data_IF_505370769694
#
_entry.id   IF_505370769694
#
_cell.length_a   1.000
_cell.length_b   1.000
_cell.length_c   1.000
_cell.angle_alpha   90.00
_cell.angle_beta   90.00
_cell.angle_gamma   90.00
#
_symmetry.space_group_name_H-M   'P 1'
#
loop_
_entity.id
_entity.type
_entity.pdbx_description
1 polymer ?
#
# COMPACT_ATOMS: atom_id res chain seq x y z
N UNK A 1 -14.08 2.50 1.50
CA UNK A 1 -14.79 1.70 2.11
C UNK A 1 -13.80 1.31 3.51
N UNK A 2 -14.61 1.33 4.52
CA UNK A 2 -13.81 1.42 5.59
C UNK A 2 -13.49 -0.35 5.59
N UNK A 3 -12.63 -0.13 6.11
CA UNK A 3 -11.91 -1.96 6.19
C UNK A 3 -11.85 -2.30 7.94
N UNK A 4 -13.13 -3.35 8.33
CA UNK A 4 -12.59 -3.71 9.97
C UNK A 4 -11.27 -4.74 9.79
N UNK A 5 -10.38 -4.77 10.72
CA UNK A 5 -9.25 -5.00 11.70
C UNK A 5 -9.73 -6.54 11.44
N UNK A 6 -10.58 -6.74 11.66
CA UNK A 6 -10.64 -8.51 11.70
C UNK A 6 -11.34 -9.63 10.19
N UNK A 7 -11.40 -8.57 9.13
CA UNK A 7 -11.79 -9.05 7.82
C UNK A 7 -10.51 -10.66 7.91
N UNK A 8 -9.48 -10.61 7.60
CA UNK A 8 -8.70 -11.57 7.90
C UNK A 8 -8.80 -12.75 8.65
N UNK A 9 -9.84 -12.63 9.57
CA UNK A 9 -9.70 -13.88 10.95
C UNK A 9 -11.36 -14.28 10.32
N UNK A 10 -12.13 -13.36 9.85
CA UNK A 10 -12.91 -13.80 9.43
C UNK A 10 -13.00 -14.73 8.14
N UNK A 11 -11.92 -14.65 7.39
CA UNK A 11 -11.55 -15.43 6.00
C UNK A 11 -11.05 -16.92 6.53
N UNK A 12 -10.43 -16.77 6.91
CA UNK A 12 -9.89 -18.12 7.74
C UNK A 12 -10.73 -18.59 8.59
N UNK A 13 -11.77 -18.13 9.14
CA UNK A 13 -12.56 -18.86 9.78
C UNK A 13 -13.53 -19.62 9.41
N UNK A 14 -13.87 -18.62 7.97
CA UNK A 14 -14.98 -19.20 6.77
C UNK A 14 -14.26 -20.38 6.19
N UNK A 15 -12.74 -20.70 6.36
CA UNK A 15 -12.15 -21.48 5.19
C UNK A 15 -12.19 -22.54 6.60
N UNK A 16 -12.81 -22.61 7.59
CA UNK A 16 -12.81 -23.53 8.56
C UNK A 16 -11.34 -23.94 8.80
N UNK A 17 -10.47 -22.67 8.82
CA UNK A 17 -9.02 -22.83 9.56
C UNK A 17 -8.90 -22.15 11.26
N UNK A 18 -8.57 -23.41 11.79
CA UNK A 18 -9.20 -23.56 13.18
C UNK A 18 -8.15 -22.24 14.20
N UNK A 19 -8.87 -21.24 14.08
CA UNK A 19 -8.28 -19.82 14.72
C UNK A 19 -9.40 -19.63 15.27
N UNK A 20 -9.47 -19.48 16.64
CA UNK A 20 -10.45 -18.61 17.41
C UNK A 20 -11.65 -18.27 17.19
N UNK A 21 -12.68 -19.49 16.87
CA UNK A 21 -13.62 -19.25 16.30
C UNK A 21 -14.77 -18.78 17.07
N UNK A 22 -15.12 -18.70 18.34
CA UNK A 22 -16.23 -18.21 18.87
C UNK A 22 -15.77 -16.68 18.96
N UNK A 23 -14.29 -16.09 19.07
CA UNK A 23 -14.48 -14.48 19.15
C UNK A 23 -14.25 -13.93 17.69
N UNK A 24 -14.70 -14.55 16.39
CA UNK A 24 -14.77 -14.10 15.65
C UNK A 24 -16.13 -14.27 14.89
N UNK A 25 -17.10 -15.28 15.31
CA UNK A 25 -18.48 -15.23 15.57
C UNK A 25 -19.20 -14.03 16.42
N UNK A 26 -18.52 -13.90 17.51
CA UNK A 26 -19.00 -12.58 18.19
C UNK A 26 -18.98 -11.14 17.90
N UNK A 27 -17.42 -11.34 17.06
CA UNK A 27 -17.18 -9.70 16.26
C UNK A 27 -17.95 -9.98 15.26
N UNK A 28 -18.21 -10.95 14.69
CA UNK A 28 -19.20 -10.73 13.31
C UNK A 28 -20.83 -10.46 13.72
N UNK A 29 -21.55 -10.92 14.89
CA UNK A 29 -22.67 -10.95 15.31
C UNK A 29 -22.48 -9.02 15.35
N UNK A 30 -21.62 -8.35 16.21
CA UNK A 30 -21.53 -7.32 16.63
C UNK A 30 -21.11 -5.66 15.42
N UNK A 31 -20.45 -6.28 14.46
CA UNK A 31 -19.83 -6.00 13.55
C UNK A 31 -20.69 -5.72 12.42
N UNK A 32 -21.55 -4.89 11.69
CA UNK A 32 -22.16 -4.87 10.52
C UNK A 32 -21.44 -4.98 8.95
N UNK A 33 -20.27 -3.98 9.34
CA UNK A 33 -19.21 -4.17 7.85
C UNK A 33 -18.82 -6.17 7.97
N UNK A 34 -18.33 -6.88 8.96
CA UNK A 34 -17.80 -8.11 8.58
C UNK A 34 -19.08 -8.85 8.92
N UNK A 35 -20.58 -8.99 9.29
CA UNK A 35 -21.53 -9.62 8.47
C UNK A 35 -21.84 -9.33 7.39
N UNK A 36 -21.68 -8.28 6.86
CA UNK A 36 -22.27 -7.67 5.00
C UNK A 36 -21.41 -8.68 4.53
N UNK A 37 -19.97 -8.50 4.89
CA UNK A 37 -18.81 -9.26 4.33
C UNK A 37 -18.87 -10.80 4.25
N UNK A 38 -19.16 -11.51 5.11
CA UNK A 38 -19.48 -13.21 5.62
C UNK A 38 -20.62 -13.15 4.83
N UNK A 39 -21.70 -12.22 4.22
CA UNK A 39 -22.60 -12.46 3.68
C UNK A 39 -22.32 -12.76 2.01
N UNK A 40 -21.29 -11.56 1.40
CA UNK A 40 -20.82 -12.04 0.57
C UNK A 40 -19.50 -13.26 0.40
N UNK A 41 -19.18 -13.77 0.90
CA UNK A 41 -18.47 -14.85 0.75
C UNK A 41 -19.15 -16.24 0.66
N UNK A 42 -20.53 -16.02 1.42
CA UNK A 42 -21.38 -17.29 1.26
C UNK A 42 -21.81 -17.06 -0.26
N UNK A 43 -22.55 -15.91 -0.42
CA UNK A 43 -23.16 -15.72 -1.92
C UNK A 43 -21.37 -16.22 -2.82
N UNK A 44 -20.52 -15.77 -2.53
CA UNK A 44 -19.13 -16.58 -3.58
C UNK A 44 -19.22 -17.83 -3.58
N UNK A 45 -19.23 -18.35 -2.27
CA UNK A 45 -19.08 -20.39 -2.00
C UNK A 45 -20.24 -20.85 -3.03
N UNK A 46 -21.53 -20.52 -2.54
CA UNK A 46 -22.65 -20.87 -3.27
C UNK A 46 -22.19 -20.62 -4.44
N UNK A 47 -21.96 -19.32 -5.30
CA UNK A 47 -21.92 -19.42 -7.26
C UNK A 47 -21.26 -20.52 -7.24
N UNK A 48 -19.90 -20.27 -6.81
CA UNK A 48 -18.40 -21.46 -6.77
C UNK A 48 -19.64 -22.76 -6.71
N UNK A 49 -19.94 -23.70 -6.15
CA UNK A 49 -20.12 -24.99 -5.96
C UNK A 49 -21.62 -24.74 -7.08
N UNK A 50 -22.10 -24.11 -7.08
CA UNK A 50 -23.49 -23.92 -8.15
C UNK A 50 -22.93 -24.34 -9.82
N UNK A 51 -21.33 -23.44 -9.94
CA UNK A 51 -20.75 -23.72 -10.94
C UNK A 51 -19.76 -25.01 -11.30
N UNK A 52 -19.39 -25.50 -10.22
CA UNK A 52 -18.92 -26.65 -10.15
C UNK A 52 -19.31 -27.98 -10.30
N UNK A 53 -20.61 -27.95 -10.97
CA UNK A 53 -21.37 -28.74 -12.00
C UNK A 53 -21.68 -28.17 -13.01
N UNK A 54 -20.71 -28.13 -13.91
CA UNK A 54 -20.82 -27.77 -15.20
C UNK A 54 -22.07 -28.66 -15.94
N UNK A 55 -23.29 -27.93 -16.04
CA UNK A 55 -24.46 -28.35 -16.70
C UNK A 55 -23.66 -28.60 -17.91
N UNK A 56 -23.23 -30.19 -18.75
CA UNK A 56 -22.65 -30.56 -20.15
C UNK A 56 -22.88 -30.21 -21.02
N UNK A 57 -22.95 -29.32 -21.95
CA UNK A 57 -23.79 -28.67 -23.02
C UNK A 57 -23.62 -29.59 -24.36
N UNK A 58 -24.80 -30.41 -24.35
CA UNK A 58 -24.59 -31.00 -25.04
C UNK A 58 -24.65 -30.72 -26.62
N UNK A 59 -24.36 -31.16 -27.56
CA UNK A 59 -24.29 -30.81 -28.67
C UNK A 59 -25.47 -30.21 -29.97
N UNK A 60 -26.65 -31.05 -29.34
CA UNK A 60 -27.80 -30.78 -29.75
C UNK A 60 -28.57 -29.27 -29.47
N UNK A 61 -27.92 -28.85 -28.17
CA UNK A 61 -28.08 -27.29 -27.22
C UNK A 61 -26.91 -26.39 -27.68
N UNK A 62 -25.66 -26.85 -28.01
CA UNK A 62 -24.61 -25.69 -28.28
C UNK A 62 -25.08 -24.86 -29.43
N UNK A 63 -25.85 -25.06 -30.68
CA UNK A 63 -26.34 -23.51 -31.06
C UNK A 63 -27.11 -22.95 -30.89
N UNK A 64 -28.34 -23.72 -29.65
CA UNK A 64 -29.15 -22.44 -29.13
C UNK A 64 -27.88 -21.50 -27.74
N UNK A 65 -27.44 -22.45 -27.92
CA UNK A 65 -26.48 -21.68 -26.26
C UNK A 65 -25.05 -20.59 -27.01
N UNK A 66 -24.84 -20.94 -28.36
CA UNK A 66 -23.99 -20.38 -28.92
C UNK A 66 -24.74 -18.81 -29.61
N UNK A 67 -26.10 -19.05 -30.23
CA UNK A 67 -27.14 -18.07 -30.12
C UNK A 67 -27.52 -16.99 -28.92
N UNK A 68 -27.55 -17.77 -28.50
CA UNK A 68 -28.11 -16.50 -26.61
C UNK A 68 -26.61 -16.65 -26.41
N UNK A 69 -25.16 -16.55 -26.65
CA UNK A 69 -23.98 -15.69 -26.66
C UNK A 69 -24.42 -14.18 -27.17
N UNK A 70 -24.91 -14.53 -28.29
CA UNK A 70 -24.49 -13.50 -29.72
C UNK A 70 -25.71 -12.83 -29.73
N UNK A 71 -27.05 -13.22 -29.15
CA UNK A 71 -27.57 -11.98 -28.85
C UNK A 71 -27.67 -11.40 -27.44
N UNK A 72 -26.99 -12.17 -26.29
CA UNK A 72 -26.58 -11.65 -25.51
C UNK A 72 -25.63 -10.56 -25.35
N UNK A 73 -24.53 -10.15 -26.35
CA UNK A 73 -23.87 -8.99 -26.49
C UNK A 73 -25.05 -8.47 -27.12
N UNK A 74 -25.54 -7.89 -26.05
CA UNK A 74 -26.21 -6.05 -25.64
C UNK A 74 -24.41 -5.82 -26.19
N UNK A 75 -24.70 -4.22 -26.72
CA UNK A 75 -23.45 -3.56 -27.18
C UNK A 75 -23.01 -3.18 -25.73
N UNK A 76 -21.69 -3.72 -25.39
CA UNK A 76 -20.47 -3.12 -24.53
C UNK A 76 -21.09 -2.03 -24.08
N UNK A 77 -21.84 -2.02 -22.42
CA UNK A 77 -22.29 -0.20 -22.34
C UNK A 77 -21.09 0.25 -22.36
N UNK A 78 -21.47 1.47 -22.74
CA UNK A 78 -20.38 2.66 -22.99
C UNK A 78 -19.35 3.25 -22.28
N UNK A 79 -18.23 2.19 -22.23
CA UNK A 79 -17.09 2.25 -22.11
C UNK A 79 -16.30 3.80 -21.94
N UNK A 80 -16.64 4.24 -20.64
CA UNK A 80 -15.74 5.30 -20.11
C UNK A 80 -14.16 5.51 -20.34
N UNK A 81 -13.63 4.46 -20.97
CA UNK A 81 -12.20 4.29 -21.02
C UNK A 81 -11.44 5.18 -21.60
N UNK A 82 -12.05 6.24 -22.54
CA UNK A 82 -11.68 7.54 -22.97
C UNK A 82 -10.94 8.49 -21.88
N UNK A 83 -11.89 8.79 -20.85
CA UNK A 83 -11.97 9.56 -20.03
C UNK A 83 -10.69 9.08 -18.97
N UNK A 84 -10.35 7.39 -18.79
CA UNK A 84 -9.35 7.40 -17.95
C UNK A 84 -8.54 7.34 -18.86
N UNK A 85 -7.79 7.17 -19.88
CA UNK A 85 -7.30 7.10 -20.56
C UNK A 85 -6.49 8.38 -20.78
N UNK A 86 -7.39 9.47 -20.99
CA UNK A 86 -6.90 11.09 -20.79
C UNK A 86 -6.34 11.32 -19.36
N UNK A 87 -7.11 11.07 -18.14
CA UNK A 87 -6.44 10.92 -17.22
C UNK A 87 -4.93 10.43 -16.46
N UNK A 88 -5.28 9.12 -17.35
CA UNK A 88 -3.37 8.71 -17.34
C UNK A 88 -2.14 8.65 -17.88
N UNK A 89 -3.04 9.76 -19.29
CA UNK A 89 -1.82 10.36 -19.90
C UNK A 89 -1.44 11.98 -19.74
N UNK A 90 -2.15 12.23 -18.44
CA UNK A 90 -2.32 13.79 -18.26
C UNK A 90 -1.36 14.32 -16.84
N UNK A 91 -1.89 12.43 -16.36
CA UNK A 91 -0.76 12.35 -14.94
C UNK A 91 0.71 11.65 -15.80
N UNK A 92 0.91 11.40 -16.39
CA UNK A 92 2.00 10.94 -17.25
C UNK A 92 2.80 12.15 -17.73
N UNK A 93 2.14 12.76 -18.35
CA UNK A 93 2.89 14.27 -18.99
C UNK A 93 3.36 15.05 -17.63
N UNK A 94 2.03 15.29 -16.66
CA UNK A 94 2.62 16.07 -15.25
C UNK A 94 4.13 15.71 -14.96
N UNK A 95 4.32 14.32 -14.57
CA UNK A 95 5.47 13.68 -13.90
C UNK A 95 6.25 14.29 -15.25
N UNK A 96 6.47 14.06 -16.19
CA UNK A 96 7.60 14.60 -17.25
C UNK A 96 8.00 16.14 -17.23
N UNK A 97 7.00 16.84 -16.96
CA UNK A 97 7.49 18.34 -16.86
C UNK A 97 7.85 18.71 -16.10
N UNK A 98 7.47 17.57 -14.78
CA UNK A 98 8.09 18.37 -13.50
C UNK A 98 9.60 18.29 -13.20
N UNK A 99 10.12 16.86 -13.97
CA UNK A 99 11.28 16.03 -13.84
C UNK A 99 12.03 16.85 -15.02
N UNK A 100 11.61 17.18 -16.15
CA UNK A 100 12.30 18.40 -16.97
C UNK A 100 12.39 19.49 -15.73
N UNK A 101 11.74 20.20 -15.56
CA UNK A 101 11.68 21.76 -15.05
C UNK A 101 13.04 21.09 -13.68
N UNK A 102 12.48 20.38 -13.30
CA UNK A 102 13.97 20.04 -12.02
C UNK A 102 15.32 20.00 -12.63
N UNK A 103 15.31 19.66 -13.61
CA UNK A 103 16.50 19.56 -14.27
C UNK A 103 17.08 20.77 -14.59
N UNK A 104 15.97 21.39 -15.16
CA UNK A 104 16.58 22.84 -15.94
C UNK A 104 16.83 23.95 -15.05
N UNK A 105 16.15 23.94 -13.86
CA UNK A 105 15.91 24.91 -12.99
C UNK A 105 17.09 25.03 -11.98
N UNK A 106 17.87 23.78 -12.18
CA UNK A 106 19.37 23.79 -11.04
C UNK A 106 18.63 23.56 -9.74
N UNK A 107 19.65 22.86 -9.00
CA UNK A 107 19.42 22.83 -7.90
C UNK A 107 19.72 23.71 -6.77
N UNK A 108 18.86 24.62 -5.87
CA UNK A 108 18.98 25.35 -5.52
C UNK A 108 20.59 25.11 -5.01
N UNK A 109 21.49 26.20 -4.89
CA UNK A 109 22.66 26.05 -4.47
C UNK A 109 22.62 25.78 -2.92
N UNK A 110 23.32 24.85 -2.81
CA UNK A 110 23.72 24.68 -1.31
C UNK A 110 24.25 25.73 -0.38
N UNK A 111 23.25 26.48 0.27
CA UNK A 111 23.83 27.60 0.78
C UNK A 111 24.63 26.63 2.09
N UNK A 112 25.74 27.38 1.81
CA UNK A 112 27.14 27.20 2.65
C UNK A 112 26.70 27.44 4.06
N UNK A 113 26.76 26.12 4.65
CA UNK A 113 26.52 26.16 6.09
C UNK A 113 27.47 27.08 6.63
N UNK A 114 26.93 28.36 6.96
CA UNK A 114 28.08 28.84 8.21
C UNK A 114 29.07 28.15 9.01
N UNK A 115 30.50 27.91 8.82
CA UNK A 115 31.47 27.06 9.30
C UNK A 115 31.35 27.68 10.49
N UNK A 116 30.90 26.78 11.54
CA UNK A 116 31.37 26.74 12.64
C UNK A 116 32.36 26.98 13.31
N UNK A 117 33.23 27.92 13.45
CA UNK A 117 34.70 28.01 13.65
C UNK A 117 34.59 27.53 15.04
N UNK A 118 34.55 27.18 15.90
CA UNK A 118 34.67 26.93 17.44
C UNK A 118 33.74 26.36 18.00
N UNK A 119 33.89 25.13 18.31
CA UNK A 119 33.70 23.97 19.98
C UNK A 119 34.64 24.70 20.47
N UNK A 120 34.64 25.28 22.03
CA UNK A 120 35.68 25.30 22.89
C UNK A 120 34.38 24.55 24.10
N UNK A 121 35.43 23.46 24.65
CA UNK A 121 35.22 22.48 25.72
C UNK A 121 35.63 23.12 26.89
N UNK A 122 35.08 23.21 28.06
CA UNK A 122 35.97 23.82 29.16
C UNK A 122 36.12 22.70 29.86
N UNK A 123 36.18 21.23 29.03
CA UNK A 123 36.65 20.11 30.16
C UNK A 123 38.05 19.58 30.07
N UNK A 124 38.72 20.03 31.20
CA UNK A 124 40.25 19.46 31.26
C UNK A 124 40.35 18.47 30.90
N UNK A 125 41.12 17.91 29.33
CA UNK A 125 41.49 16.86 28.94
C UNK A 125 40.54 15.97 27.72
N UNK A 126 39.16 16.18 27.66
CA UNK A 126 37.99 15.58 27.20
C UNK A 126 39.23 15.89 25.36
N UNK A 127 38.90 14.97 24.56
CA UNK A 127 39.40 14.73 23.19
C UNK A 127 38.30 14.98 22.16
N UNK A 128 37.67 15.59 21.72
CA UNK A 128 36.48 16.14 20.60
C UNK A 128 37.18 15.39 18.74
N UNK A 129 36.31 14.55 18.79
CA UNK A 129 36.56 13.84 17.23
C UNK A 129 35.52 13.97 16.80
N UNK A 130 35.44 14.93 15.52
CA UNK A 130 34.21 14.85 14.91
C UNK A 130 34.58 13.53 13.51
N UNK A 131 34.01 12.50 13.57
CA UNK A 131 33.93 11.51 12.32
C UNK A 131 33.34 11.84 11.63
N UNK A 132 33.32 12.34 10.16
CA UNK A 132 33.12 12.27 8.93
C UNK A 132 31.43 12.59 8.95
N UNK A 133 31.16 13.73 8.13
CA UNK A 133 29.89 13.95 7.52
C UNK A 133 29.37 12.95 6.32
N UNK A 134 28.26 12.15 6.46
CA UNK A 134 27.51 11.97 5.65
C UNK A 134 26.26 10.56 6.01
N UNK A 135 25.45 11.64 7.12
CA UNK A 135 24.13 10.96 6.96
C UNK A 135 22.96 11.10 5.63
N UNK A 136 22.67 10.11 5.15
CA UNK A 136 21.65 10.34 3.77
C UNK A 136 20.62 11.08 4.22
N UNK A 137 20.43 11.19 5.43
CA UNK A 137 18.90 11.86 5.98
C UNK A 137 19.34 13.49 6.80
N UNK A 138 19.54 14.27 5.64
CA UNK A 138 20.38 15.65 6.19
C UNK A 138 19.73 16.48 7.28
N UNK A 139 19.78 16.14 8.56
CA UNK A 139 19.45 17.92 9.41
C UNK A 139 20.21 17.33 10.70
N UNK A 140 21.16 16.33 11.12
CA UNK A 140 21.92 16.35 12.30
C UNK A 140 23.19 15.80 12.37
N UNK A 141 23.89 16.84 13.42
CA UNK A 141 25.73 16.40 13.08
C UNK A 141 25.49 15.95 14.57
N UNK A 142 26.08 14.99 14.43
CA UNK A 142 26.16 14.15 16.00
C UNK A 142 28.02 14.31 16.05
N UNK A 143 27.83 14.90 17.55
CA UNK A 143 29.37 15.09 17.89
C UNK A 143 29.42 14.19 18.96
N UNK A 144 30.44 13.29 18.91
CA UNK A 144 31.08 12.44 20.25
C UNK A 144 32.02 13.33 20.89
N UNK A 145 32.01 13.21 22.12
CA UNK A 145 32.98 13.82 23.25
C UNK A 145 33.21 12.80 23.83
N UNK A 146 34.74 12.36 23.94
CA UNK A 146 35.49 11.22 24.89
C UNK A 146 35.88 12.17 25.99
N UNK A 147 35.58 11.65 26.86
CA UNK A 147 35.76 12.08 28.40
C UNK A 147 36.77 10.99 28.72
N UNK A 148 38.13 11.33 29.49
CA UNK A 148 38.59 10.18 29.99
C UNK A 148 37.97 9.42 31.17
N UNK A 149 37.89 8.73 32.11
CA UNK A 149 37.12 8.07 32.86
C UNK A 149 37.75 8.13 34.64
N UNK A 150 38.46 8.62 34.66
CA UNK A 150 39.67 9.49 35.78
C UNK A 150 39.10 11.32 36.73
N UNK A 151 37.76 11.42 36.20
CA UNK A 151 36.90 12.27 36.62
C UNK A 151 35.51 12.59 36.91
N UNK A 152 34.96 11.40 37.21
CA UNK A 152 33.52 11.45 37.37
C UNK A 152 33.57 10.95 38.98
N UNK A 153 32.99 11.92 39.74
CA UNK A 153 32.86 11.78 41.13
C UNK A 153 32.38 12.73 41.63
#
# INVERSE_FOLDING_TARGET
MVKCRWMPSVERWFDDEQCRQESVAQHVAQCAICGEYLAALHKLRHGAEAAAFPERIEDTQFPAFMDGIRRRLEPAGRRHGGLWAFASVSAAAMIAAVSMFLVFAGRPRDVTATVVEEATTEIEGATVTVEEWYSSDGDTATIWVHVPEKEVW
#
